data_IF_569223734769
#
_entry.id   IF_569223734769
#
_cell.length_a   1.000
_cell.length_b   1.000
_cell.length_c   1.000
_cell.angle_alpha   90.00
_cell.angle_beta   90.00
_cell.angle_gamma   90.00
#
_symmetry.space_group_name_H-M   'P 1'
#
loop_
_entity.id
_entity.type
_entity.pdbx_description
1 polymer ?
#
# COMPACT_ATOMS: atom_id res chain seq x y z
N UNK A 1 11.01 -0.42 8.87
CA UNK A 1 10.40 0.49 9.76
C UNK A 1 9.53 1.00 8.65
N UNK A 2 8.21 0.90 9.19
CA UNK A 2 7.10 0.45 7.58
C UNK A 2 6.20 2.22 7.74
N UNK A 3 6.52 2.88 6.49
CA UNK A 3 5.95 4.24 6.83
C UNK A 3 4.45 4.11 7.03
N UNK A 4 3.25 3.24 6.62
CA UNK A 4 2.01 3.24 7.41
C UNK A 4 2.17 3.47 8.55
N UNK A 5 3.12 2.85 9.88
CA UNK A 5 3.44 3.10 11.13
C UNK A 5 3.28 3.60 11.66
N UNK A 6 4.91 3.95 11.21
CA UNK A 6 5.56 5.42 11.17
C UNK A 6 4.04 6.84 11.47
N UNK A 7 3.59 6.55 10.14
CA UNK A 7 2.41 7.67 10.08
C UNK A 7 1.15 7.73 11.17
N UNK A 8 0.97 6.20 11.12
CA UNK A 8 -0.15 5.88 12.65
C UNK A 8 0.76 6.22 13.82
N UNK A 9 1.68 6.12 13.84
CA UNK A 9 2.01 6.34 15.49
C UNK A 9 2.02 8.29 15.38
N UNK A 10 2.46 9.22 14.23
CA UNK A 10 2.57 10.74 14.42
C UNK A 10 0.84 10.69 14.42
N UNK A 11 0.10 10.21 13.93
CA UNK A 11 -0.94 11.17 13.68
C UNK A 11 -2.30 9.82 14.57
N UNK A 12 -2.03 9.92 15.64
CA UNK A 12 -2.63 9.42 17.03
C UNK A 12 -3.27 8.17 16.92
N UNK A 13 -2.88 6.99 15.71
CA UNK A 13 -3.36 5.96 15.32
C UNK A 13 -3.61 5.61 14.32
N UNK A 14 -4.37 7.06 13.77
CA UNK A 14 -4.88 7.40 12.06
C UNK A 14 -4.16 6.72 10.97
N UNK A 15 -4.26 5.75 10.32
CA UNK A 15 -3.99 5.49 9.15
C UNK A 15 -4.65 6.01 7.85
N UNK A 16 -3.51 6.11 6.67
CA UNK A 16 -3.87 6.79 5.38
C UNK A 16 -5.37 6.52 5.02
N UNK A 17 -6.18 7.05 4.61
CA UNK A 17 -7.67 7.07 4.27
C UNK A 17 -7.80 5.61 2.94
N UNK A 18 -8.82 4.99 2.98
CA UNK A 18 -9.17 4.12 1.52
C UNK A 18 -8.22 3.07 1.58
N UNK A 19 -7.34 2.49 2.93
CA UNK A 19 -6.88 1.15 2.65
C UNK A 19 -8.48 0.18 3.40
N UNK A 20 -8.43 -0.86 2.23
CA UNK A 20 -9.56 -1.75 2.44
C UNK A 20 -9.23 -2.74 3.58
N UNK A 21 -10.17 -3.05 4.49
CA UNK A 21 -10.68 -4.01 5.01
C UNK A 21 -10.49 -5.45 4.57
N UNK A 22 -9.45 -6.08 4.76
CA UNK A 22 -9.34 -7.58 4.20
C UNK A 22 -8.49 -8.20 5.21
N UNK A 23 -8.24 -9.71 5.05
CA UNK A 23 -7.73 -10.44 5.77
C UNK A 23 -6.09 -10.83 4.85
N UNK A 24 -6.67 -10.26 4.04
CA UNK A 24 -5.29 -10.60 2.84
C UNK A 24 -5.55 -9.75 1.55
N UNK A 25 -4.36 -9.31 0.68
CA UNK A 25 -4.19 -8.48 -0.24
C UNK A 25 -5.41 -9.51 -1.71
N UNK A 26 -5.94 -10.39 -1.39
CA UNK A 26 -6.50 -10.92 -2.75
C UNK A 26 -7.59 -10.16 -3.66
N UNK A 27 -7.80 -9.00 -3.01
CA UNK A 27 -8.66 -7.81 -3.72
C UNK A 27 -7.79 -7.37 -4.86
N UNK A 28 -7.23 -7.66 -5.78
CA UNK A 28 -6.54 -7.48 -6.64
C UNK A 28 -6.49 -5.98 -7.26
N UNK A 29 -7.89 -5.43 -7.67
CA UNK A 29 -8.12 -4.27 -8.17
C UNK A 29 -8.33 -2.95 -7.16
N UNK A 30 -8.56 -3.26 -6.24
CA UNK A 30 -8.96 -2.14 -5.00
C UNK A 30 -7.68 -2.41 -4.09
N UNK A 31 -7.33 -3.39 -3.77
CA UNK A 31 -5.56 -3.39 -2.75
C UNK A 31 -5.03 -3.13 -3.54
N UNK A 32 -4.62 -2.46 -4.78
CA UNK A 32 -3.68 -1.78 -5.66
C UNK A 32 -3.04 -0.57 -5.43
N UNK A 33 -2.46 -0.33 -4.65
CA UNK A 33 -1.42 1.16 -4.25
C UNK A 33 -0.85 2.08 -5.60
N UNK A 34 -1.52 2.97 -5.51
CA UNK A 34 -1.58 4.23 -6.85
C UNK A 34 0.16 4.64 -6.72
N UNK A 35 0.28 4.86 -7.76
CA UNK A 35 1.63 5.02 -8.38
C UNK A 35 1.72 6.77 -7.53
N UNK A 36 2.69 6.96 -7.36
CA UNK A 36 3.09 8.37 -7.08
C UNK A 36 2.72 9.07 -8.64
N UNK A 37 2.04 10.59 -8.80
CA UNK A 37 1.72 11.01 -9.68
C UNK A 37 0.20 10.17 -10.95
N UNK A 38 0.12 9.16 -9.99
CA UNK A 38 -1.25 8.46 -10.76
C UNK A 38 -2.65 8.63 -10.53
N UNK A 39 -3.58 8.94 -11.14
CA UNK A 39 -4.84 8.95 -11.20
C UNK A 39 -5.33 7.74 -10.03
N UNK A 40 -5.81 7.83 -8.88
CA UNK A 40 -5.95 6.92 -7.26
C UNK A 40 -7.74 6.82 -7.43
N UNK A 41 -8.35 7.31 -8.39
CA UNK A 41 -9.73 7.46 -8.12
C UNK A 41 -10.41 5.59 -8.03
N UNK A 42 -9.70 4.76 -8.21
CA UNK A 42 -9.74 3.33 -8.13
C UNK A 42 -9.26 2.29 -7.23
N UNK A 43 -7.75 3.11 -6.57
CA UNK A 43 -6.87 2.57 -6.30
C UNK A 43 -6.58 2.86 -4.86
N UNK A 44 -5.68 2.68 -4.29
CA UNK A 44 -5.67 2.95 -2.75
C UNK A 44 -4.65 4.19 -2.50
N UNK A 45 -4.94 5.22 -2.35
CA UNK A 45 -4.47 6.36 -2.34
C UNK A 45 -3.39 6.45 -1.12
N UNK A 46 -2.00 6.23 -0.74
CA UNK A 46 -1.02 6.70 0.10
C UNK A 46 -0.40 7.89 0.18
N UNK A 47 -0.53 8.73 -0.81
CA UNK A 47 0.09 9.92 -0.82
C UNK A 47 0.26 10.81 0.58
N UNK A 48 -0.41 10.44 1.63
CA UNK A 48 -0.12 10.90 2.58
C UNK A 48 1.42 10.83 3.35
N UNK A 49 1.62 9.24 2.99
CA UNK A 49 3.12 8.93 2.99
C UNK A 49 4.80 9.34 2.13
N UNK A 50 3.82 10.04 1.56
CA UNK A 50 4.67 10.52 0.55
C UNK A 50 4.87 12.47 0.63
N UNK A 51 3.61 13.01 1.57
CA UNK A 51 3.76 14.04 2.11
C UNK A 51 4.77 14.86 2.90
N UNK A 52 5.82 15.48 1.76
CA UNK A 52 6.70 16.22 2.23
C UNK A 52 7.83 15.42 2.36
N UNK A 53 8.14 14.25 1.95
CA UNK A 53 9.09 13.32 1.86
C UNK A 53 9.31 12.64 3.50
N UNK A 54 8.04 12.71 4.62
CA UNK A 54 8.58 12.40 5.82
C UNK A 54 8.46 11.02 6.02
N UNK A 55 7.51 10.13 5.76
CA UNK A 55 7.83 8.86 5.43
C UNK A 55 8.45 7.68 4.14
N UNK A 56 7.92 8.73 3.46
CA UNK A 56 8.64 7.88 1.83
C UNK A 56 8.93 9.37 1.13
N UNK A 57 9.66 8.83 0.11
CA UNK A 57 10.00 10.01 -1.14
C UNK A 57 9.20 9.73 -2.17
N UNK A 58 9.16 8.28 -2.37
CA UNK A 58 8.11 8.09 -3.71
C UNK A 58 7.70 6.66 -3.23
N UNK A 59 6.47 6.21 -3.89
CA UNK A 59 5.64 4.66 -3.79
C UNK A 59 6.76 4.25 -4.39
N UNK A 60 6.69 2.81 -3.87
CA UNK A 60 7.79 1.43 -4.18
C UNK A 60 7.08 1.47 -5.69
N UNK A 61 7.45 1.46 -6.62
CA UNK A 61 7.07 0.62 -7.96
C UNK A 61 7.51 -0.57 -8.18
N UNK A 62 6.86 -1.56 -8.30
CA UNK A 62 6.80 -2.73 -9.18
C UNK A 62 6.88 -2.72 -10.56
N UNK A 63 7.78 -2.41 -11.46
CA UNK A 63 7.33 -2.80 -12.57
C UNK A 63 6.40 -4.14 -13.68
N UNK A 64 6.57 -5.54 -12.86
CA UNK A 64 6.17 -6.68 -12.88
C UNK A 64 4.61 -6.62 -12.97
N UNK A 65 4.37 -5.72 -11.63
CA UNK A 65 3.03 -6.18 -11.47
C UNK A 65 2.00 -4.75 -12.15
N UNK A 66 2.95 -3.42 -12.18
CA UNK A 66 2.18 -2.15 -12.44
C UNK A 66 1.43 -2.13 -13.56
N UNK A 67 -0.17 -1.41 -13.25
CA UNK A 67 -0.66 -0.60 -13.71
C UNK A 67 -0.44 0.83 -14.46
N UNK A 68 -1.60 0.90 -15.37
CA UNK A 68 -1.43 2.39 -15.73
C UNK A 68 -0.86 3.50 -14.63
N UNK A 69 -2.01 3.38 -13.60
CA UNK A 69 -2.21 3.89 -12.50
C UNK A 69 -1.33 3.46 -10.77
N UNK A 70 -1.51 1.92 -11.15
CA UNK A 70 -1.13 1.26 -10.14
C UNK A 70 0.51 0.93 -10.01
N UNK A 71 1.00 0.92 -8.76
CA UNK A 71 2.20 0.69 -8.15
C UNK A 71 2.64 -0.64 -8.20
N UNK A 72 1.80 -1.41 -8.37
CA UNK A 72 2.27 -3.11 -8.72
C UNK A 72 2.21 -3.84 -7.12
N UNK A 73 1.79 -3.23 -6.37
CA UNK A 73 1.84 -3.33 -4.86
C UNK A 73 0.44 -3.65 -4.52
N UNK A 74 0.19 -4.31 -3.14
CA UNK A 74 -1.10 -4.02 -2.87
C UNK A 74 -0.96 -3.86 -1.41
N UNK A 75 -1.85 -3.07 -0.56
CA UNK A 75 -2.35 -3.00 0.40
C UNK A 75 -3.25 -3.74 1.42
N UNK A 76 -3.34 -4.21 2.32
CA UNK A 76 -4.73 -4.08 3.30
C UNK A 76 -4.60 -4.29 4.75
N UNK A 77 -5.68 -3.50 5.43
CA UNK A 77 -5.43 -4.03 7.00
C UNK A 77 -6.92 -4.87 7.41
N UNK A 78 -6.14 -5.90 8.48
CA UNK A 78 -7.22 -6.71 9.02
C UNK A 78 -8.27 -5.97 10.06
N UNK A 79 -8.76 -6.57 10.36
CA UNK A 79 -10.08 -5.97 11.66
C UNK A 79 -9.52 -5.06 12.90
N UNK A 80 -8.04 -5.80 13.46
CA UNK A 80 -7.30 -5.40 14.06
C UNK A 80 -5.83 -4.67 13.94
N UNK A 81 -6.24 -3.53 12.79
CA UNK A 81 -5.70 -2.65 12.49
C UNK A 81 -4.08 -2.62 11.73
N UNK A 82 -3.63 -4.25 11.72
CA UNK A 82 -2.89 -4.88 11.56
C UNK A 82 -2.77 -4.40 9.44
N UNK A 83 -1.51 -3.60 9.28
CA UNK A 83 -1.13 -3.26 7.71
C UNK A 83 -0.49 -4.27 7.27
N UNK A 84 -1.02 -4.72 5.94
CA UNK A 84 -0.08 -5.77 5.58
C UNK A 84 -0.07 -5.30 3.61
N UNK A 85 0.85 -5.57 3.34
CA UNK A 85 1.50 -5.39 2.43
C UNK A 85 1.73 -6.38 1.12
N UNK A 86 1.81 -6.60 0.00
CA UNK A 86 1.77 -7.61 -0.77
C UNK A 86 2.70 -7.58 -1.91
N UNK A 87 3.66 -8.37 -2.45
CA UNK A 87 3.51 -8.12 -4.08
C UNK A 87 2.92 -9.61 -4.81
N UNK A 88 1.81 -9.59 -5.78
CA UNK A 88 1.41 -10.98 -6.22
C UNK A 88 1.98 -11.05 -7.26
N UNK A 89 2.72 -10.20 -8.30
CA UNK A 89 3.53 -10.42 -9.18
C UNK A 89 4.69 -10.55 -8.95
N UNK A 90 5.11 -10.84 -8.03
CA UNK A 90 6.69 -11.37 -7.48
C UNK A 90 7.35 -11.92 -8.53
N UNK A 91 8.74 -11.89 -9.07
CA UNK A 91 9.06 -12.44 -10.06
C UNK A 91 9.57 -14.10 -9.05
N UNK A 92 8.92 -15.03 -9.21
CA UNK A 92 9.58 -16.02 -8.79
C UNK A 92 8.08 -17.06 -8.48
N UNK A 93 6.61 -16.28 -8.31
CA UNK A 93 5.23 -16.93 -7.69
C UNK A 93 5.10 -16.90 -6.33
N UNK A 94 6.04 -16.47 -5.77
CA UNK A 94 6.24 -16.51 -4.35
C UNK A 94 5.73 -14.94 -3.68
N UNK A 95 4.49 -14.89 -3.34
CA UNK A 95 3.93 -13.84 -2.35
C UNK A 95 4.56 -13.20 -1.47
N UNK A 96 5.40 -12.50 -1.63
CA UNK A 96 6.18 -11.04 -0.67
C UNK A 96 5.37 -10.71 0.44
N UNK A 97 4.57 -10.85 1.49
CA UNK A 97 3.94 -10.26 2.07
C UNK A 97 4.61 -10.21 3.73
N UNK A 98 4.71 -8.91 4.14
CA UNK A 98 5.21 -8.39 5.65
C UNK A 98 3.79 -8.06 6.08
N UNK A 99 3.87 -8.64 7.29
CA UNK A 99 2.76 -8.26 8.28
C UNK A 99 3.20 -7.91 9.63
N UNK A 100 2.75 -7.00 10.34
CA UNK A 100 3.51 -6.31 11.49
C UNK A 100 2.33 -6.46 12.41
#
# INVERSE_FOLDING_TARGET
MNAAHQYAVDNTGTIPANIPASADCSGVATNEICKTGGSCSSLVDLSALTANEIYLVSMPYDPSGATTNGAGHHIAKSANGRITVCAPDAELDVVISATR
#
